data_IF_335773251150
#
_entry.id   IF_335773251150
#
_cell.length_a   1.000
_cell.length_b   1.000
_cell.length_c   1.000
_cell.angle_alpha   90.00
_cell.angle_beta   90.00
_cell.angle_gamma   90.00
#
_symmetry.space_group_name_H-M   'P 1'
#
loop_
_entity.id
_entity.type
_entity.pdbx_description
1 polymer ?
#
# COMPACT_ATOMS: atom_id res chain seq x y z
N UNK A 1 31.72 10.26 37.24
CA UNK A 1 30.79 10.89 36.68
C UNK A 1 31.23 11.86 35.43
N UNK A 2 30.39 11.53 34.02
CA UNK A 2 30.92 12.28 33.29
C UNK A 2 29.74 11.41 32.21
N UNK A 3 28.61 11.82 31.90
CA UNK A 3 27.78 11.54 30.95
C UNK A 3 28.18 12.38 29.62
N UNK A 4 29.07 11.36 28.59
CA UNK A 4 29.29 11.73 27.27
C UNK A 4 27.81 12.14 26.53
N UNK A 5 27.16 13.11 26.37
CA UNK A 5 26.64 13.27 25.27
C UNK A 5 26.63 12.37 23.82
N UNK A 6 25.83 11.36 23.86
CA UNK A 6 25.56 10.60 22.65
C UNK A 6 24.81 11.08 21.59
N UNK A 7 24.03 12.52 22.14
CA UNK A 7 22.91 13.39 20.74
C UNK A 7 24.12 14.31 20.85
N UNK A 8 24.85 14.64 19.93
CA UNK A 8 24.73 16.27 19.73
C UNK A 8 25.90 15.90 18.18
N UNK A 9 25.32 16.39 16.97
CA UNK A 9 25.98 16.27 15.76
C UNK A 9 26.23 15.28 14.60
N UNK A 10 24.66 15.34 14.04
CA UNK A 10 24.76 14.59 12.67
C UNK A 10 23.38 14.92 12.29
N UNK A 11 22.63 15.90 12.40
CA UNK A 11 21.33 16.03 11.81
C UNK A 11 21.33 17.95 11.19
N UNK A 12 22.44 18.21 10.59
CA UNK A 12 22.89 19.19 9.67
C UNK A 12 23.39 18.63 8.23
N UNK A 13 22.76 17.82 7.46
CA UNK A 13 22.91 17.25 6.37
C UNK A 13 21.26 17.73 5.43
N UNK A 14 21.77 19.54 4.78
CA UNK A 14 20.98 19.55 4.02
C UNK A 14 20.77 18.14 2.82
N UNK A 15 19.51 17.37 2.95
CA UNK A 15 19.51 16.57 2.49
C UNK A 15 19.82 17.09 0.51
N UNK A 16 20.48 16.25 -0.54
CA UNK A 16 20.77 16.79 -1.68
C UNK A 16 19.78 17.15 -2.46
N UNK A 17 19.07 18.39 -2.21
CA UNK A 17 18.16 18.42 -3.52
C UNK A 17 18.93 18.54 -4.61
N UNK A 18 18.34 17.32 -5.39
CA UNK A 18 19.30 17.36 -6.87
C UNK A 18 19.03 18.38 -7.88
N UNK A 19 19.92 19.29 -8.22
CA UNK A 19 19.75 20.41 -9.15
C UNK A 19 19.76 20.03 -9.85
N UNK A 20 18.34 20.57 -11.06
CA UNK A 20 18.07 20.29 -12.24
C UNK A 20 18.67 20.15 -13.32
N UNK A 21 18.58 18.82 -13.82
CA UNK A 21 19.95 18.79 -14.92
C UNK A 21 21.16 17.75 -14.54
N UNK A 22 21.40 17.68 -13.27
CA UNK A 22 22.25 16.62 -12.90
C UNK A 22 22.40 15.16 -13.47
N UNK A 23 20.99 14.89 -13.76
CA UNK A 23 20.35 13.59 -13.80
C UNK A 23 20.72 13.44 -15.26
N UNK A 24 20.75 14.36 -15.93
CA UNK A 24 20.64 13.94 -17.74
C UNK A 24 22.33 14.17 -18.06
N UNK A 25 23.26 14.55 -16.95
CA UNK A 25 25.02 14.36 -16.98
C UNK A 25 24.91 12.97 -16.78
N UNK A 26 24.82 12.83 -15.78
CA UNK A 26 25.01 11.42 -14.91
C UNK A 26 24.45 10.12 -15.61
N UNK A 27 23.39 10.45 -16.02
CA UNK A 27 23.12 9.69 -17.35
C UNK A 27 22.52 7.34 -16.04
N UNK A 28 22.62 8.16 -14.97
CA UNK A 28 22.33 6.95 -14.28
C UNK A 28 23.52 5.94 -14.02
N UNK A 29 25.12 6.53 -14.47
CA UNK A 29 26.43 5.51 -14.08
C UNK A 29 27.03 6.72 -13.13
N UNK A 30 27.16 7.50 -13.22
CA UNK A 30 28.29 8.61 -12.61
C UNK A 30 28.12 8.99 -10.89
N UNK A 31 26.64 8.68 -10.57
CA UNK A 31 25.86 8.37 -9.05
C UNK A 31 26.54 9.83 -8.30
N UNK A 32 26.03 11.21 -9.39
CA UNK A 32 26.73 12.57 -9.06
C UNK A 32 25.66 12.95 -7.98
N UNK A 33 24.39 12.56 -7.92
CA UNK A 33 23.12 12.98 -6.83
C UNK A 33 23.29 12.48 -5.34
N UNK A 34 24.43 11.35 -5.22
CA UNK A 34 25.03 10.80 -4.20
C UNK A 34 23.94 9.72 -3.39
N UNK A 35 23.16 9.10 -4.20
CA UNK A 35 22.42 7.69 -4.03
C UNK A 35 23.04 6.89 -3.79
N UNK A 36 22.70 5.88 -3.40
CA UNK A 36 23.45 4.63 -3.54
C UNK A 36 23.32 3.58 -4.84
N UNK A 37 21.99 3.70 -5.39
CA UNK A 37 21.10 3.42 -6.48
C UNK A 37 20.61 4.84 -7.45
N UNK A 38 20.51 4.50 -8.49
CA UNK A 38 20.01 5.76 -9.34
C UNK A 38 18.54 5.51 -9.55
N UNK A 39 17.62 6.53 -9.16
CA UNK A 39 16.66 6.10 -8.94
C UNK A 39 15.82 5.95 -10.83
N UNK A 40 15.96 6.57 -11.57
CA UNK A 40 15.91 6.43 -13.04
C UNK A 40 16.09 4.92 -13.73
N UNK A 41 17.42 4.40 -13.08
CA UNK A 41 17.98 3.14 -13.50
C UNK A 41 16.85 2.07 -12.85
N UNK A 42 16.41 1.98 -11.42
CA UNK A 42 15.59 1.39 -11.02
C UNK A 42 14.54 1.47 -11.16
N UNK A 43 13.63 2.48 -11.79
CA UNK A 43 12.67 2.98 -12.54
C UNK A 43 12.58 1.94 -13.94
N UNK A 44 13.91 1.96 -14.61
CA UNK A 44 13.72 1.26 -16.15
C UNK A 44 13.86 0.09 -16.17
N UNK A 45 15.03 -0.98 -15.34
CA UNK A 45 14.62 -2.31 -14.92
C UNK A 45 13.45 -2.88 -14.61
N UNK A 46 13.09 -2.28 -13.19
CA UNK A 46 11.70 -2.72 -12.83
C UNK A 46 10.35 -2.77 -14.15
N UNK A 47 10.53 -1.56 -14.84
CA UNK A 47 9.75 -1.83 -16.24
C UNK A 47 10.17 -2.66 -17.04
N UNK A 48 10.97 -3.33 -17.10
CA UNK A 48 11.53 -4.17 -18.01
C UNK A 48 10.80 -5.33 -17.33
N UNK A 49 10.58 -5.68 -16.36
CA UNK A 49 10.23 -7.06 -15.65
C UNK A 49 9.24 -6.97 -15.37
N UNK A 50 8.30 -6.22 -15.21
CA UNK A 50 6.63 -5.68 -15.44
C UNK A 50 6.09 -5.84 -16.53
N UNK A 51 6.99 -5.71 -17.69
CA UNK A 51 5.84 -5.71 -18.77
C UNK A 51 5.24 -7.24 -19.47
N UNK A 52 5.79 -7.99 -18.89
CA UNK A 52 4.80 -9.39 -19.38
C UNK A 52 3.49 -9.64 -19.06
N UNK A 53 3.48 -8.77 -17.33
CA UNK A 53 2.02 -8.77 -16.54
C UNK A 53 1.20 -7.98 -17.39
N UNK A 54 1.76 -6.80 -18.49
CA UNK A 54 1.16 -5.54 -18.76
C UNK A 54 0.21 -6.00 -20.45
N UNK A 55 0.67 -7.20 -20.64
CA UNK A 55 0.50 -7.74 -21.95
C UNK A 55 -1.01 -8.40 -21.74
N UNK A 56 -1.51 -9.19 -20.92
CA UNK A 56 -2.32 -9.42 -20.71
C UNK A 56 -3.76 -8.85 -20.01
N UNK A 57 -4.86 -9.36 -20.55
CA UNK A 57 -6.14 -8.21 -19.86
C UNK A 57 -6.79 -9.49 -18.68
N UNK A 58 -6.99 -10.41 -18.54
CA UNK A 58 -6.79 -11.57 -17.31
C UNK A 58 -5.69 -11.95 -16.33
N UNK A 59 -5.75 -11.59 -15.14
CA UNK A 59 -4.91 -11.76 -14.24
C UNK A 59 -5.22 -12.20 -13.13
N UNK A 60 -4.63 -13.63 -12.88
CA UNK A 60 -5.13 -14.59 -11.81
C UNK A 60 -3.57 -14.72 -10.89
N UNK A 61 -3.92 -14.79 -9.70
CA UNK A 61 -2.68 -14.46 -8.63
C UNK A 61 -3.07 -14.69 -7.26
N UNK A 62 -2.39 -15.51 -5.93
CA UNK A 62 -2.05 -15.18 -4.76
C UNK A 62 -1.98 -13.64 -4.57
N UNK A 63 -3.20 -12.89 -4.63
CA UNK A 63 -2.95 -11.36 -3.98
C UNK A 63 -2.34 -11.82 -2.40
N UNK A 64 -1.07 -10.81 -2.31
CA UNK A 64 -0.74 -10.45 -1.05
C UNK A 64 -2.08 -10.07 -0.43
N UNK A 65 -2.78 -9.89 1.05
CA UNK A 65 -4.23 -9.24 1.10
C UNK A 65 -4.00 -7.99 0.96
N UNK A 66 -4.38 -7.00 -0.05
CA UNK A 66 -3.14 -5.85 -0.26
C UNK A 66 -4.07 -5.05 -1.11
N UNK A 67 -4.86 -3.96 -0.57
CA UNK A 67 -5.37 -3.83 -1.28
C UNK A 67 -5.50 -1.61 -1.60
N UNK A 68 -5.64 -1.14 -2.22
CA UNK A 68 -5.17 0.45 -2.37
C UNK A 68 -6.60 1.09 -2.66
N UNK A 69 -6.94 2.64 -1.98
CA UNK A 69 -7.54 3.32 -2.39
C UNK A 69 -6.71 4.98 -2.95
N UNK A 70 -7.33 5.21 -4.14
CA UNK A 70 -7.06 6.54 -4.43
C UNK A 70 -7.21 7.52 -3.97
N UNK A 71 -6.65 8.98 -4.38
CA UNK A 71 -6.55 9.87 -3.42
C UNK A 71 -7.18 10.91 -4.60
N UNK A 72 -6.94 10.47 -5.85
CA UNK A 72 -7.45 11.73 -6.60
C UNK A 72 -9.21 11.84 -7.29
N UNK A 73 -9.82 12.92 -6.86
CA UNK A 73 -11.11 13.14 -6.96
C UNK A 73 -11.76 12.67 -5.79
N UNK A 74 -11.31 12.72 -4.72
CA UNK A 74 -11.92 12.23 -3.61
C UNK A 74 -13.04 13.17 -2.91
N UNK A 75 -14.66 12.96 -3.12
CA UNK A 75 -14.65 11.55 -2.65
C UNK A 75 -14.93 10.60 -3.24
N UNK A 76 -15.23 10.64 -4.65
CA UNK A 76 -14.97 9.50 -5.86
C UNK A 76 -13.67 9.42 -6.05
N UNK A 77 -13.47 7.76 -5.80
CA UNK A 77 -11.84 7.29 -6.09
C UNK A 77 -11.99 5.97 -6.44
N UNK A 78 -10.65 5.84 -7.39
CA UNK A 78 -11.20 4.47 -7.61
C UNK A 78 -10.13 3.48 -6.32
N UNK A 79 -10.28 2.40 -6.41
CA UNK A 79 -10.26 1.43 -5.27
C UNK A 79 -10.20 0.03 -6.21
N UNK A 80 -9.32 -0.77 -5.60
CA UNK A 80 -9.16 -2.16 -5.91
C UNK A 80 -7.75 -3.04 -5.41
N UNK A 81 -7.39 -4.14 -5.80
CA UNK A 81 -6.26 -5.17 -5.28
C UNK A 81 -5.48 -4.54 -5.93
N UNK A 82 -4.50 -5.28 -5.00
CA UNK A 82 -3.32 -5.80 -5.17
C UNK A 82 -2.76 -7.09 -5.95
N UNK A 83 -3.16 -6.91 -7.25
CA UNK A 83 -2.73 -8.52 -7.59
C UNK A 83 -1.04 -8.90 -8.56
N UNK A 84 -0.63 -10.41 -8.23
CA UNK A 84 0.42 -10.50 -8.65
C UNK A 84 0.07 -11.47 -9.91
N UNK A 85 0.75 -11.60 -10.83
CA UNK A 85 0.60 -12.76 -11.83
C UNK A 85 1.34 -14.21 -11.30
N UNK A 86 1.37 -14.49 -9.89
CA UNK A 86 2.25 -15.45 -9.33
C UNK A 86 1.32 -16.27 -8.23
N UNK A 87 0.97 -17.11 -8.08
CA UNK A 87 0.90 -18.37 -6.87
C UNK A 87 1.30 -18.49 -6.01
N UNK A 88 1.08 -18.75 -4.97
CA UNK A 88 2.08 -18.80 -3.80
C UNK A 88 2.17 -17.95 -2.48
N UNK A 89 3.04 -18.24 -1.70
CA UNK A 89 3.20 -17.15 -0.56
C UNK A 89 3.79 -15.69 -1.37
N UNK A 90 2.89 -15.07 -1.49
CA UNK A 90 3.25 -13.40 -1.56
C UNK A 90 3.22 -12.56 -0.94
N UNK A 91 3.07 -13.31 0.62
CA UNK A 91 2.92 -12.23 1.76
C UNK A 91 3.77 -10.93 2.15
N UNK A 92 4.73 -11.23 1.19
CA UNK A 92 6.45 -10.54 1.39
C UNK A 92 6.18 -9.50 0.78
N UNK A 93 5.58 -9.52 -0.58
CA UNK A 93 5.22 -8.34 -1.14
C UNK A 93 4.27 -7.56 -0.61
N UNK A 94 3.73 -7.14 0.70
CA UNK A 94 2.62 -5.90 0.82
C UNK A 94 3.03 -6.29 2.61
N UNK A 95 4.11 -6.62 3.16
CA UNK A 95 4.37 -6.58 4.70
C UNK A 95 5.66 -5.78 4.53
N UNK A 96 5.48 -4.28 4.52
CA UNK A 96 6.70 -3.54 4.99
C UNK A 96 7.60 -3.93 6.47
N UNK A 97 7.26 -4.49 7.47
CA UNK A 97 7.65 -4.90 8.69
C UNK A 97 8.80 -5.95 8.23
N UNK A 98 8.53 -6.99 6.87
CA UNK A 98 9.38 -7.69 7.15
C UNK A 98 10.32 -7.59 5.39
N UNK A 99 10.44 -6.15 5.19
CA UNK A 99 11.46 -5.81 4.35
C UNK A 99 12.73 -5.35 5.00
N UNK A 100 12.86 -5.53 6.26
CA UNK A 100 14.21 -5.37 6.85
C UNK A 100 15.22 -6.08 6.66
N UNK A 101 16.27 -5.34 5.67
CA UNK A 101 17.62 -5.81 5.17
C UNK A 101 17.25 -6.62 4.18
N UNK A 102 16.06 -6.19 3.12
CA UNK A 102 15.96 -6.43 1.74
C UNK A 102 16.80 -5.06 0.91
N UNK A 103 17.50 -5.41 -0.22
CA UNK A 103 17.78 -4.34 -1.31
C UNK A 103 16.42 -3.65 -1.51
N UNK A 104 16.99 -2.05 -2.00
CA UNK A 104 15.81 -1.45 -2.50
C UNK A 104 15.46 -1.92 -4.03
N UNK A 105 15.96 -2.62 -4.58
CA UNK A 105 15.70 -3.33 -6.10
C UNK A 105 14.60 -4.74 -5.83
N UNK A 106 14.79 -4.79 -4.36
CA UNK A 106 14.08 -6.41 -4.32
C UNK A 106 12.86 -5.41 -4.09
N UNK A 107 12.70 -4.64 -3.13
CA UNK A 107 11.22 -4.20 -2.66
C UNK A 107 10.14 -3.39 -3.74
N UNK A 108 11.30 -2.68 -4.98
CA UNK A 108 10.94 -2.11 -6.08
C UNK A 108 10.49 -3.43 -6.69
N UNK A 109 10.76 -4.50 -6.83
CA UNK A 109 10.64 -5.41 -7.76
C UNK A 109 9.58 -6.10 -7.20
N UNK A 110 9.23 -6.46 -6.13
CA UNK A 110 8.33 -6.96 -5.52
C UNK A 110 6.88 -6.46 -5.52
N UNK A 111 7.10 -4.72 -5.31
CA UNK A 111 5.91 -3.98 -5.78
C UNK A 111 5.19 -3.42 -6.72
N UNK A 112 6.14 -3.62 -7.76
CA UNK A 112 6.08 -3.58 -9.27
C UNK A 112 5.39 -4.84 -10.01
N UNK A 113 5.58 -5.63 -9.53
CA UNK A 113 4.70 -6.94 -10.10
C UNK A 113 3.51 -6.81 -9.77
N UNK A 114 2.96 -6.38 -8.27
CA UNK A 114 1.36 -6.07 -8.12
C UNK A 114 0.72 -5.22 -8.99
N UNK A 115 -0.07 -5.51 -9.96
CA UNK A 115 -1.13 -4.73 -11.01
C UNK A 115 -1.82 -4.67 -9.97
N UNK A 116 -2.24 -3.20 -9.90
CA UNK A 116 -3.61 -2.62 -9.74
C UNK A 116 -4.65 -2.58 -10.67
N UNK A 117 -5.85 -3.29 -9.86
CA UNK A 117 -7.45 -3.20 -10.13
C UNK A 117 -7.67 -1.83 -9.54
N UNK A 118 -8.24 -1.05 -10.78
CA UNK A 118 -9.05 -0.06 -10.41
C UNK A 118 -10.68 -0.34 -10.47
N UNK A 119 -11.40 0.36 -9.85
CA UNK A 119 -13.14 0.47 -9.88
C UNK A 119 -13.30 1.69 -9.15
N UNK A 120 -14.27 2.52 -10.27
CA UNK A 120 -14.58 3.63 -9.39
C UNK A 120 -15.22 3.79 -8.56
N UNK A 121 -15.91 4.13 -7.05
CA UNK A 121 -16.42 4.24 -6.25
C UNK A 121 -17.04 5.63 -5.74
N UNK A 122 -18.03 6.11 -4.91
CA UNK A 122 -18.24 7.12 -3.48
C UNK A 122 -17.22 6.61 -2.35
N UNK A 123 -16.61 7.03 -2.13
CA UNK A 123 -15.96 6.72 -0.75
C UNK A 123 -16.58 7.17 0.70
N UNK A 124 -17.87 8.33 0.68
CA UNK A 124 -18.72 8.12 1.47
C UNK A 124 -19.89 7.28 1.44
N UNK A 125 -19.94 7.22 -0.04
CA UNK A 125 -21.67 6.56 0.01
C UNK A 125 -20.95 5.21 -0.58
N UNK A 126 -20.44 4.38 0.20
CA UNK A 126 -19.92 3.13 -0.56
C UNK A 126 -20.37 1.89 -0.90
N UNK A 127 -21.58 1.86 -0.07
CA UNK A 127 -22.59 0.65 0.22
C UNK A 127 -23.08 0.52 -1.37
N UNK A 128 -23.61 1.50 -2.09
CA UNK A 128 -24.11 1.93 -3.11
C UNK A 128 -23.35 0.57 -4.47
N UNK A 129 -22.20 0.34 -4.08
CA UNK A 129 -21.03 0.17 -4.95
C UNK A 129 -21.26 -1.76 -5.14
N UNK A 130 -22.02 -2.43 -3.71
CA UNK A 130 -22.39 -3.92 -3.69
C UNK A 130 -20.90 -4.53 -3.85
N UNK A 131 -21.20 -5.48 -3.98
CA UNK A 131 -19.96 -6.53 -4.15
C UNK A 131 -18.72 -6.16 -4.08
N UNK A 132 -18.12 -5.17 -4.94
CA UNK A 132 -16.60 -4.91 -5.21
C UNK A 132 -15.85 -4.31 -4.00
N UNK A 133 -16.79 -3.79 -2.99
CA UNK A 133 -17.02 -3.12 -1.95
C UNK A 133 -16.69 -4.11 -1.02
N UNK A 134 -17.46 -5.05 -0.86
CA UNK A 134 -17.15 -5.91 0.19
C UNK A 134 -16.11 -6.78 -0.15
N UNK A 135 -15.68 -7.35 -1.76
CA UNK A 135 -14.70 -8.44 -2.11
C UNK A 135 -13.35 -7.44 -1.69
N UNK A 136 -13.45 -6.21 -1.78
CA UNK A 136 -12.20 -5.61 -1.27
C UNK A 136 -12.06 -5.41 0.33
N UNK A 137 -12.99 -5.29 0.88
CA UNK A 137 -12.99 -4.91 2.52
C UNK A 137 -12.37 -6.36 2.75
N UNK A 138 -13.03 -7.73 2.62
CA UNK A 138 -12.47 -9.11 2.95
C UNK A 138 -11.12 -9.24 2.84
N UNK A 139 -10.63 -8.90 1.42
CA UNK A 139 -9.11 -8.96 1.00
C UNK A 139 -8.33 -7.90 2.15
N UNK A 140 -9.23 -6.75 2.65
CA UNK A 140 -7.73 -5.96 3.60
C UNK A 140 -8.04 -6.52 4.88
N UNK A 141 -9.04 -7.31 5.15
CA UNK A 141 -8.93 -7.79 6.59
C UNK A 141 -8.47 -9.64 6.54
N UNK A 142 -8.07 -10.12 5.21
CA UNK A 142 -7.37 -11.03 5.39
C UNK A 142 -6.47 -11.05 5.77
N UNK A 143 -5.59 -12.37 6.65
CA UNK A 143 -4.28 -12.76 7.04
C UNK A 143 -3.51 -13.06 6.17
N UNK A 144 -3.44 -14.09 5.52
CA UNK A 144 -3.31 -14.80 4.35
C UNK A 144 -3.18 -14.93 3.01
N UNK A 145 -2.60 -15.06 1.75
CA UNK A 145 -2.51 -14.81 0.34
C UNK A 145 -3.73 -15.68 -0.07
N UNK A 146 -4.28 -15.02 -1.04
CA UNK A 146 -6.05 -15.12 -0.98
C UNK A 146 -5.69 -15.56 -2.80
N UNK A 147 -6.67 -16.63 -3.50
CA UNK A 147 -6.76 -16.68 -4.83
C UNK A 147 -7.59 -15.65 -4.97
N UNK A 148 -7.06 -14.55 -6.39
CA UNK A 148 -7.55 -13.74 -7.14
C UNK A 148 -7.34 -13.81 -8.38
N UNK A 149 -9.06 -13.55 -8.95
CA UNK A 149 -8.65 -13.75 -10.61
C UNK A 149 -9.54 -11.94 -11.34
N UNK A 150 -8.75 -11.30 -11.72
CA UNK A 150 -9.26 -9.73 -11.78
C UNK A 150 -9.12 -10.08 -13.62
N UNK A 151 -10.53 -9.77 -14.41
CA UNK A 151 -10.93 -9.11 -15.57
C UNK A 151 -10.71 -7.54 -15.82
N UNK A 152 -9.51 -7.43 -17.15
CA UNK A 152 -9.41 -6.22 -17.33
C UNK A 152 -10.05 -5.45 -18.28
N UNK A 153 -10.90 -4.75 -18.62
CA UNK A 153 -11.23 -3.63 -19.60
C UNK A 153 -10.32 -3.35 -20.47
N UNK A 154 -8.91 -2.71 -20.39
CA UNK A 154 -7.93 -2.43 -20.84
C UNK A 154 -6.51 -3.18 -20.48
N UNK A 155 -5.99 -3.19 -21.04
CA UNK A 155 -4.44 -3.57 -20.84
C UNK A 155 -3.96 -2.75 -19.52
N UNK A 156 -3.05 -3.69 -18.48
CA UNK A 156 -2.69 -2.91 -17.45
C UNK A 156 -1.36 -1.77 -18.05
N UNK A 157 -1.72 -1.07 -17.58
CA UNK A 157 -0.48 0.06 -18.19
C UNK A 157 0.01 1.29 -17.26
N UNK A 158 0.94 2.03 -17.24
CA UNK A 158 1.23 2.57 -15.99
C UNK A 158 2.69 2.95 -15.95
N UNK A 159 2.83 4.31 -15.55
CA UNK A 159 4.21 5.06 -15.53
C UNK A 159 4.34 3.89 -13.79
N UNK A 160 6.22 3.64 -13.85
CA UNK A 160 6.57 3.63 -12.23
C UNK A 160 6.69 4.68 -11.53
N UNK A 161 5.60 4.90 -10.76
CA UNK A 161 6.11 5.99 -9.56
C UNK A 161 6.96 5.67 -8.58
N UNK A 162 8.23 6.09 -8.41
CA UNK A 162 8.60 5.95 -6.99
C UNK A 162 8.60 7.47 -6.73
N UNK A 163 7.91 7.42 -5.24
CA UNK A 163 7.66 8.99 -4.66
C UNK A 163 8.26 8.56 -3.56
N UNK A 164 9.10 9.64 -2.54
CA UNK A 164 9.88 9.37 -1.15
C UNK A 164 8.58 9.14 -0.29
N UNK A 165 7.23 9.56 -0.76
CA UNK A 165 6.42 9.42 0.34
C UNK A 165 5.33 8.26 0.46
N UNK A 166 5.19 7.52 -0.37
CA UNK A 166 4.58 6.53 -0.83
C UNK A 166 5.69 5.13 -1.66
N UNK A 167 4.80 3.75 -1.23
CA UNK A 167 5.34 2.93 -1.64
C UNK A 167 5.04 2.79 -3.19
N UNK A 168 6.53 2.03 -3.70
CA UNK A 168 6.25 1.74 -5.24
C UNK A 168 4.88 1.11 -5.69
N UNK A 169 4.47 1.07 -6.75
CA UNK A 169 2.88 1.08 -7.38
C UNK A 169 3.43 0.13 -8.91
N UNK A 170 3.07 -0.73 -9.00
CA UNK A 170 2.65 -1.55 -10.27
C UNK A 170 1.97 -0.32 -11.34
N UNK A 171 1.80 -1.46 -12.17
CA UNK A 171 0.83 -0.83 -13.15
C UNK A 171 -0.71 -0.91 -12.81
N UNK A 172 -1.31 -0.44 -13.69
CA UNK A 172 -3.02 -0.13 -13.20
C UNK A 172 -4.38 -0.63 -14.69
N UNK A 173 -4.93 -0.84 -14.68
CA UNK A 173 -6.47 -1.08 -15.41
C UNK A 173 -7.35 -1.04 -14.75
N UNK A 174 -8.52 -0.45 -15.50
CA UNK A 174 -9.58 -0.87 -14.83
C UNK A 174 -10.39 -2.06 -15.58
N UNK A 175 -10.88 -2.59 -13.73
CA UNK A 175 -11.45 -3.89 -14.38
C UNK A 175 -12.99 -3.64 -14.15
N UNK A 176 -13.45 -4.54 -15.09
CA UNK A 176 -14.40 -5.51 -15.02
C UNK A 176 -15.41 -6.42 -14.36
N UNK A 177 -14.36 -7.20 -13.40
CA UNK A 177 -14.75 -8.16 -12.73
C UNK A 177 -13.82 -8.48 -11.95
N UNK A 178 -14.19 -9.16 -10.67
CA UNK A 178 -13.22 -9.63 -9.91
C UNK A 178 -13.67 -10.91 -9.22
N UNK A 179 -12.97 -11.77 -8.83
CA UNK A 179 -13.28 -13.02 -8.57
C UNK A 179 -12.37 -13.43 -7.07
N UNK A 180 -12.29 -13.39 -6.02
CA UNK A 180 -11.43 -14.31 -4.89
C UNK A 180 -12.14 -15.63 -4.41
N UNK A 181 -11.05 -16.10 -3.67
CA UNK A 181 -11.38 -16.93 -2.63
C UNK A 181 -11.70 -17.21 -1.53
N UNK A 182 -12.26 -17.92 -0.55
CA UNK A 182 -12.72 -16.98 0.69
C UNK A 182 -11.29 -17.26 1.29
N UNK A 183 -10.75 -16.14 2.75
CA UNK A 183 -9.57 -16.19 3.20
C UNK A 183 -9.97 -15.65 4.63
N UNK A 184 -9.00 -16.62 5.91
CA UNK A 184 -9.07 -16.28 7.22
C UNK A 184 -8.96 -14.65 7.65
N UNK A 185 -9.54 -13.96 8.41
CA UNK A 185 -9.54 -12.95 8.39
C UNK A 185 -8.71 -12.59 10.19
N UNK A 186 -8.08 -12.00 10.08
CA UNK A 186 -7.21 -11.53 11.13
C UNK A 186 -8.21 -11.08 12.18
N UNK A 187 -7.85 -11.78 13.72
CA UNK A 187 -9.28 -11.72 14.25
C UNK A 187 -8.92 -10.41 14.81
N UNK A 188 -8.04 -9.85 15.37
CA UNK A 188 -8.69 -8.35 15.99
C UNK A 188 -9.49 -7.04 14.93
N UNK A 189 -9.11 -7.60 13.44
CA UNK A 189 -9.36 -6.43 12.38
C UNK A 189 -10.84 -6.96 12.08
N UNK A 190 -11.12 -8.11 12.34
CA UNK A 190 -12.82 -8.81 12.26
C UNK A 190 -13.36 -8.24 13.10
N UNK A 191 -12.87 -8.74 14.99
CA UNK A 191 -13.89 -8.08 15.65
C UNK A 191 -14.04 -6.22 15.29
N UNK A 192 -12.91 -5.45 14.77
CA UNK A 192 -13.28 -4.04 14.67
C UNK A 192 -14.57 -3.76 13.69
N UNK A 193 -14.22 -4.71 12.64
CA UNK A 193 -15.43 -4.95 11.71
C UNK A 193 -16.99 -4.85 11.84
N UNK A 194 -16.86 -6.08 12.95
CA UNK A 194 -18.57 -5.87 13.42
C UNK A 194 -18.85 -5.28 14.29
N UNK A 195 -17.64 -4.17 15.41
CA UNK A 195 -17.80 -3.28 16.11
C UNK A 195 -18.26 -2.22 15.25
N UNK A 196 -19.48 -1.56 15.49
CA UNK A 196 -20.05 -0.61 14.28
C UNK A 196 -20.47 0.87 15.46
N UNK A 197 -20.28 0.54 17.04
CA UNK A 197 -20.03 1.74 17.96
C UNK A 197 -18.78 1.98 18.38
N UNK A 198 -17.55 1.63 17.77
CA UNK A 198 -16.27 1.73 18.63
C UNK A 198 -16.21 2.89 17.20
N UNK A 199 -14.93 3.97 18.29
CA UNK A 199 -14.22 4.87 17.43
C UNK A 199 -13.22 4.45 16.38
N UNK A 200 -12.88 4.56 15.57
CA UNK A 200 -11.76 4.43 14.89
C UNK A 200 -10.44 4.51 14.86
N UNK A 201 -10.18 5.52 16.36
CA UNK A 201 -9.12 5.59 16.92
C UNK A 201 -8.71 4.04 17.89
N UNK A 202 -9.92 3.96 19.02
CA UNK A 202 -9.80 3.05 19.84
C UNK A 202 -9.37 1.54 18.64
N UNK A 203 -10.12 1.29 17.42
CA UNK A 203 -10.24 0.23 16.81
C UNK A 203 -8.37 0.04 16.45
N UNK A 204 -8.06 1.25 16.05
CA UNK A 204 -7.19 0.63 15.76
C UNK A 204 -5.73 0.84 16.92
N UNK A 205 -5.70 1.70 17.94
CA UNK A 205 -4.99 0.84 19.31
C UNK A 205 -5.44 -0.09 19.49
N UNK A 206 -6.57 -0.55 20.02
CA UNK A 206 -6.41 -2.10 20.04
C UNK A 206 -5.93 -2.82 19.39
N UNK A 207 -6.32 -3.15 17.92
CA UNK A 207 -5.37 -3.74 17.02
C UNK A 207 -3.83 -3.79 17.34
N UNK A 208 -3.53 -2.52 17.54
CA UNK A 208 -2.45 -2.16 17.41
C UNK A 208 -1.54 -3.07 18.69
N UNK A 209 -2.32 -2.76 19.30
CA UNK A 209 -2.48 -2.96 21.28
C UNK A 209 -1.84 -4.99 20.96
N UNK A 210 -2.93 -5.39 20.45
CA UNK A 210 -3.36 -7.29 19.98
C UNK A 210 -2.25 -7.51 19.64
N UNK A 211 -1.43 -7.10 19.16
CA UNK A 211 -0.40 -7.25 17.85
C UNK A 211 -0.46 -7.31 16.49
N UNK A 212 -1.57 -6.70 16.13
CA UNK A 212 -1.59 -6.58 15.11
C UNK A 212 -0.78 -5.65 13.64
N UNK A 213 -0.38 -6.06 13.03
CA UNK A 213 0.59 -5.39 11.81
C UNK A 213 0.29 -4.25 11.40
N UNK A 214 1.27 -2.70 11.86
CA UNK A 214 0.75 -1.61 11.25
C UNK A 214 0.20 -1.48 9.69
N UNK A 215 1.16 -1.98 8.91
CA UNK A 215 0.48 -2.24 7.55
C UNK A 215 -1.05 -2.82 7.67
N UNK A 216 -1.46 -3.88 8.31
CA UNK A 216 -2.59 -4.86 8.18
C UNK A 216 -3.65 -3.43 8.43
N UNK A 217 -3.08 -2.76 9.86
CA UNK A 217 -4.22 -2.00 10.47
C UNK A 217 -4.41 -0.34 8.96
N UNK A 218 -3.37 -0.29 8.72
CA UNK A 218 -3.47 0.90 7.61
C UNK A 218 -4.32 0.29 6.22
N UNK A 219 -4.17 -1.15 6.24
CA UNK A 219 -4.89 -1.85 5.18
C UNK A 219 -6.55 -0.92 5.20
N UNK A 220 -7.19 -2.09 6.49
CA UNK A 220 -8.49 -2.24 7.16
C UNK A 220 -8.86 -0.48 7.15
N UNK A 221 -8.25 0.24 7.98
CA UNK A 221 -8.66 1.68 8.09
C UNK A 221 -9.23 2.41 6.41
N UNK A 222 -7.80 2.09 5.70
CA UNK A 222 -8.25 2.71 4.49
C UNK A 222 -9.88 1.83 3.63
N UNK A 223 -9.86 1.01 3.92
CA UNK A 223 -11.23 0.54 3.28
C UNK A 223 -12.33 0.82 4.33
N UNK A 224 -12.42 1.72 5.10
CA UNK A 224 -13.34 1.75 6.28
C UNK A 224 -13.89 0.67 6.90
N UNK A 225 -13.34 -0.18 7.64
CA UNK A 225 -13.58 -1.70 8.15
C UNK A 225 -13.69 -1.24 9.49
N UNK A 226 -13.23 0.05 10.31
CA UNK A 226 -13.06 0.36 11.91
C UNK A 226 -13.70 1.84 11.87
N UNK A 227 -14.44 2.15 13.11
CA UNK A 227 -15.38 3.23 13.10
C UNK A 227 -16.70 3.10 13.32
N UNK A 228 -17.28 4.32 13.63
CA UNK A 228 -18.59 4.48 13.80
C UNK A 228 -19.13 4.00 12.38
N UNK A 229 -20.19 3.18 12.17
CA UNK A 229 -20.93 3.30 11.09
C UNK A 229 -21.41 4.09 10.22
N UNK A 230 -21.77 5.28 10.78
CA UNK A 230 -22.26 6.46 9.93
C UNK A 230 -21.60 7.19 8.94
N UNK A 231 -20.47 6.91 9.73
CA UNK A 231 -18.77 7.94 9.69
C UNK A 231 -17.74 7.14 9.22
N UNK A 232 -18.32 5.76 8.73
CA UNK A 232 -17.20 4.87 8.19
C UNK A 232 -17.12 4.92 6.61
N UNK A 233 -15.90 5.38 6.02
CA UNK A 233 -15.61 5.56 4.38
C UNK A 233 -14.36 5.46 4.04
N UNK A 234 -14.12 4.94 2.94
CA UNK A 234 -12.93 4.55 2.16
C UNK A 234 -12.25 5.82 2.31
N UNK A 235 -10.91 6.01 2.53
CA UNK A 235 -9.71 6.72 3.32
C UNK A 235 -8.73 6.65 1.78
N UNK A 236 -8.12 6.97 1.25
CA UNK A 236 -7.11 7.39 0.58
C UNK A 236 -6.16 6.53 1.24
N UNK A 237 -5.21 5.31 0.78
CA UNK A 237 -4.35 4.84 1.01
C UNK A 237 -3.05 5.72 1.85
N UNK A 238 -2.48 6.65 1.26
CA UNK A 238 -1.68 8.07 1.83
C UNK A 238 -2.24 8.73 3.37
N UNK A 239 -3.36 9.04 3.01
CA UNK A 239 -3.94 9.77 4.49
C UNK A 239 -4.44 8.49 5.63
N UNK A 240 -5.14 7.27 5.09
CA UNK A 240 -4.75 6.29 6.06
C UNK A 240 -3.32 6.00 6.67
N UNK A 241 -2.29 5.84 6.14
CA UNK A 241 -1.05 5.72 6.99
C UNK A 241 -0.76 6.61 7.96
N UNK A 242 -0.56 8.11 7.41
CA UNK A 242 -0.76 9.10 7.95
C UNK A 242 -1.63 9.38 9.42
N UNK A 243 -2.79 9.09 9.01
CA UNK A 243 -4.11 8.87 9.90
C UNK A 243 -3.91 7.87 11.39
N UNK A 244 -3.15 6.73 10.62
CA UNK A 244 -3.14 5.26 11.59
C UNK A 244 -1.58 5.90 12.42
N UNK A 245 -0.28 6.16 12.06
CA UNK A 245 0.61 6.69 12.38
C UNK A 245 0.41 7.74 13.33
N UNK A 246 -0.78 8.99 13.32
CA UNK A 246 -0.89 9.75 14.29
C UNK A 246 -1.31 9.36 15.44
N UNK A 247 -2.48 8.66 15.22
CA UNK A 247 -3.59 7.66 16.46
C UNK A 247 -1.92 7.17 16.97
N UNK A 248 -1.77 6.18 16.62
CA UNK A 248 -0.63 5.10 17.58
C UNK A 248 0.38 6.51 18.45
N UNK A 249 1.10 7.25 17.27
CA UNK A 249 1.90 8.21 18.29
C UNK A 249 1.72 9.12 19.03
N UNK A 250 0.84 9.40 19.32
CA UNK A 250 -0.40 9.91 20.05
C UNK A 250 -0.90 9.13 21.24
N UNK A 251 -0.86 8.04 21.09
CA UNK A 251 -0.90 6.95 22.02
C UNK A 251 0.01 7.03 23.07
N UNK A 252 1.31 6.57 22.09
CA UNK A 252 2.67 6.74 22.64
C UNK A 252 3.22 7.62 23.84
N UNK A 253 2.81 9.08 23.05
CA UNK A 253 3.24 10.18 24.28
C UNK A 253 2.54 10.77 25.54
N UNK A 254 1.08 10.06 25.07
CA UNK A 254 0.29 10.09 26.76
C UNK A 254 0.74 9.31 27.61
N UNK A 255 1.73 8.30 27.37
CA UNK A 255 2.45 6.90 28.68
C UNK A 255 3.69 8.10 29.26
#
# INVERSE_FOLDING_TARGET
MSGVSFFSEDFTGEKPVVKNGLCVICRGTKMMCGKERCPLMIKFYSRSRSMPLTDMKDLAGSSPPAVFVGRYGYPKVDIGPLLPGEFGDTSIMDKPERWVGKSIDDIVDMRYRLVRGKYRIDATDFKKAGKIVTDVQELALTEKPVSVEANFRERPHGRIVLDDDIQPFGPAARMEGLRKSNGRWEHNLEKNYYDTDLTATKGVIEAYRNGTLISEIQKAFSVGTMGIDKNRRFVPTRWSITAVDDIIGKDYLKR
#
